data_IF_518194390390
#
_entry.id   IF_518194390390
#
_cell.length_a   1.000
_cell.length_b   1.000
_cell.length_c   1.000
_cell.angle_alpha   90.00
_cell.angle_beta   90.00
_cell.angle_gamma   90.00
#
_symmetry.space_group_name_H-M   'P 1'
#
loop_
_entity.id
_entity.type
_entity.pdbx_description
1 polymer ?
#
# COMPACT_ATOMS: atom_id res chain seq x y z
N UNK A 1 0.30 19.07 12.75
CA UNK A 1 0.19 18.15 14.07
C UNK A 1 -0.83 17.15 13.38
N UNK A 2 -0.61 16.43 12.86
CA UNK A 2 -2.02 15.18 12.32
C UNK A 2 -2.80 14.83 13.33
N UNK A 3 -4.32 15.21 13.23
CA UNK A 3 -5.28 14.74 14.06
C UNK A 3 -5.54 13.50 13.71
N UNK A 4 -4.62 12.24 13.64
CA UNK A 4 -5.05 10.76 13.34
C UNK A 4 -6.28 10.20 13.47
N UNK A 5 -6.89 11.14 14.28
CA UNK A 5 -8.51 10.13 14.77
C UNK A 5 -8.94 9.87 13.86
N UNK A 6 -9.30 9.99 12.49
CA UNK A 6 -10.03 9.03 11.72
C UNK A 6 -9.61 7.58 11.25
N UNK A 7 -8.12 8.04 10.70
CA UNK A 7 -7.50 6.79 10.07
C UNK A 7 -7.39 6.11 11.03
N UNK A 8 -7.28 5.79 12.65
CA UNK A 8 -6.71 5.19 13.37
C UNK A 8 -8.17 4.24 14.05
N UNK A 9 -8.82 5.60 13.86
CA UNK A 9 -10.58 4.69 14.54
C UNK A 9 -10.58 3.51 13.55
N UNK A 10 -10.41 3.32 12.58
CA UNK A 10 -11.21 2.85 10.95
C UNK A 10 -9.65 1.75 11.00
N UNK A 11 -8.13 2.30 11.66
CA UNK A 11 -7.52 0.57 11.71
C UNK A 11 -7.83 -0.23 12.70
N UNK A 12 -8.64 0.71 14.53
CA UNK A 12 -8.51 -0.42 15.05
C UNK A 12 -10.47 -1.07 14.85
N UNK A 13 -11.18 -0.05 13.82
CA UNK A 13 -12.29 -1.07 12.84
C UNK A 13 -11.62 -2.36 12.47
N UNK A 14 -11.15 -1.95 12.02
CA UNK A 14 -9.80 -3.39 10.80
C UNK A 14 -9.87 -4.55 11.73
N UNK A 15 -8.77 -4.30 12.45
CA UNK A 15 -8.33 -4.92 13.78
C UNK A 15 -9.67 -5.72 14.62
N UNK A 16 -10.80 -5.38 14.75
CA UNK A 16 -11.72 -5.70 15.28
C UNK A 16 -12.78 -6.79 14.51
N UNK A 17 -12.88 -6.43 12.96
CA UNK A 17 -13.55 -7.18 12.20
C UNK A 17 -12.48 -8.38 10.93
N UNK A 18 -11.06 -7.77 11.07
CA UNK A 18 -9.97 -8.77 11.04
C UNK A 18 -10.51 -10.19 12.47
N UNK A 19 -10.76 -10.18 13.43
CA UNK A 19 -10.51 -10.31 14.91
C UNK A 19 -12.27 -11.24 14.93
N UNK A 20 -13.40 -10.60 14.14
CA UNK A 20 -14.73 -11.05 14.51
C UNK A 20 -15.18 -11.75 13.41
N UNK A 21 -14.08 -12.18 12.56
CA UNK A 21 -14.75 -13.66 11.31
C UNK A 21 -13.67 -14.41 11.60
N UNK A 22 -13.82 -14.76 13.08
CA UNK A 22 -13.11 -16.07 13.07
C UNK A 22 -14.20 -16.91 13.50
N UNK A 23 -13.86 -18.77 12.75
CA UNK A 23 -15.14 -19.10 13.69
C UNK A 23 -14.96 -19.55 14.39
N UNK A 24 -16.39 -19.57 15.34
CA UNK A 24 -16.04 -20.15 17.00
C UNK A 24 -16.52 -21.63 17.40
N UNK A 25 -15.26 -22.58 16.71
CA UNK A 25 -15.39 -23.52 17.06
C UNK A 25 -13.46 -24.11 17.12
N UNK A 26 -12.76 -24.51 18.08
CA UNK A 26 -11.42 -24.62 18.39
C UNK A 26 -10.99 -24.13 19.49
N UNK A 27 -10.91 -23.76 20.73
CA UNK A 27 -9.78 -23.50 21.60
C UNK A 27 -8.61 -24.57 21.63
N UNK A 28 -7.95 -24.90 20.30
CA UNK A 28 -6.54 -25.37 20.76
C UNK A 28 -5.88 -24.00 20.19
N UNK A 29 -4.30 -23.24 20.54
CA UNK A 29 -3.73 -22.46 20.71
C UNK A 29 -4.32 -21.50 19.40
N UNK A 30 -4.62 -20.21 19.42
CA UNK A 30 -4.91 -19.74 18.27
C UNK A 30 -3.74 -19.59 17.41
N UNK A 31 -3.78 -20.45 16.16
CA UNK A 31 -3.27 -20.36 14.91
C UNK A 31 -3.24 -18.70 14.44
N UNK A 32 -2.85 -17.75 14.98
CA UNK A 32 -3.02 -16.59 14.28
C UNK A 32 -2.41 -16.42 13.00
N UNK A 33 -3.64 -16.46 11.80
CA UNK A 33 -2.63 -16.64 10.74
C UNK A 33 -1.87 -15.35 10.81
N UNK A 34 -0.89 -15.34 9.97
CA UNK A 34 0.01 -14.09 9.76
C UNK A 34 -0.68 -13.20 8.84
N UNK A 35 -0.06 -11.63 9.11
CA UNK A 35 -0.62 -10.32 8.34
C UNK A 35 0.40 -9.87 7.19
N UNK A 36 -0.09 -9.72 5.80
CA UNK A 36 0.58 -8.91 4.83
C UNK A 36 -0.13 -7.86 4.81
N UNK A 37 0.48 -6.69 5.24
CA UNK A 37 -0.21 -5.67 5.07
C UNK A 37 0.75 -4.72 3.61
N UNK A 38 -0.27 -4.09 2.70
CA UNK A 38 0.31 -3.46 1.39
C UNK A 38 -0.43 -2.35 1.93
N UNK A 39 1.16 -1.47 1.95
CA UNK A 39 0.62 0.23 1.84
C UNK A 39 1.45 1.09 0.55
N UNK A 40 -0.22 1.15 -0.62
CA UNK A 40 0.11 1.59 -1.17
C UNK A 40 -0.45 3.04 -1.80
N UNK A 41 -0.30 3.60 -3.17
CA UNK A 41 -0.34 4.70 -3.28
C UNK A 41 0.98 5.12 -4.25
N UNK A 42 0.57 6.39 -5.22
CA UNK A 42 1.59 7.18 -5.78
C UNK A 42 2.80 7.60 -4.74
N UNK A 43 3.97 8.24 -5.49
CA UNK A 43 4.76 9.06 -5.22
C UNK A 43 4.50 10.07 -4.43
N UNK A 44 4.54 10.61 -3.08
CA UNK A 44 4.23 11.40 -2.53
C UNK A 44 2.40 11.67 -1.98
N UNK A 45 2.23 10.29 -2.33
CA UNK A 45 0.52 10.20 -1.40
C UNK A 45 0.49 9.68 0.19
N UNK A 46 1.80 9.60 1.00
CA UNK A 46 1.76 10.35 2.13
C UNK A 46 2.31 8.78 2.69
N UNK A 47 2.22 7.68 2.09
CA UNK A 47 2.52 6.34 2.63
C UNK A 47 3.28 5.77 3.57
N UNK A 48 4.63 6.02 3.57
CA UNK A 48 5.81 6.31 4.07
C UNK A 48 5.16 6.85 6.06
N UNK A 49 4.46 8.56 6.00
CA UNK A 49 4.32 8.88 7.31
C UNK A 49 3.05 8.43 7.54
N UNK A 50 2.30 7.63 6.58
CA UNK A 50 1.14 6.90 7.42
C UNK A 50 1.90 5.61 8.06
N UNK A 51 2.59 5.08 7.21
CA UNK A 51 3.01 3.25 8.36
C UNK A 51 3.56 3.39 9.03
N UNK A 52 4.60 4.61 9.35
CA UNK A 52 5.57 4.59 10.78
C UNK A 52 5.01 5.10 11.71
N UNK A 53 3.60 5.84 11.65
CA UNK A 53 2.33 6.14 12.99
C UNK A 53 1.80 4.78 12.24
N UNK A 54 1.11 4.47 12.06
CA UNK A 54 -0.25 3.11 11.97
C UNK A 54 0.35 1.78 12.22
N UNK A 55 1.37 1.58 11.46
CA UNK A 55 1.92 0.34 11.99
C UNK A 55 2.08 -0.45 12.82
N UNK A 56 3.11 0.17 13.99
CA UNK A 56 3.47 0.01 14.89
C UNK A 56 1.84 0.25 16.14
N UNK A 57 1.52 1.35 16.04
CA UNK A 57 0.58 1.56 17.28
C UNK A 57 -1.13 0.63 16.68
N UNK A 58 -1.30 1.06 15.29
CA UNK A 58 -2.32 0.39 15.09
C UNK A 58 -2.35 -1.42 15.03
N UNK A 59 -1.75 -1.56 14.17
CA UNK A 59 -1.56 -2.96 13.82
C UNK A 59 -0.91 -3.67 14.30
N UNK A 60 0.35 -3.16 15.50
CA UNK A 60 0.98 -4.05 16.16
C UNK A 60 2.40 -4.59 14.68
N UNK A 61 2.66 -3.98 13.90
CA UNK A 61 3.43 -4.77 12.81
C UNK A 61 4.26 -3.88 12.93
N UNK A 62 5.76 -4.48 13.55
CA UNK A 62 6.99 -3.91 13.62
C UNK A 62 7.66 -4.17 12.16
N UNK A 63 7.27 -4.72 11.26
CA UNK A 63 8.16 -5.27 10.21
C UNK A 63 7.94 -4.72 9.39
N UNK A 64 8.97 -3.68 8.81
CA UNK A 64 8.24 -2.66 7.49
C UNK A 64 9.27 -2.58 6.38
N UNK A 65 9.10 -3.16 5.31
CA UNK A 65 9.85 -3.32 4.17
C UNK A 65 9.62 -2.24 3.09
N UNK A 66 10.19 -1.04 3.08
CA UNK A 66 10.10 -0.20 2.00
C UNK A 66 11.99 -0.72 1.01
N UNK A 67 11.61 -0.64 0.02
CA UNK A 67 13.03 -0.50 -0.97
C UNK A 67 13.54 0.81 -1.36
N UNK A 68 13.12 1.72 -1.00
CA UNK A 68 13.62 3.37 -1.14
C UNK A 68 14.82 3.18 0.14
N UNK A 69 13.98 2.88 1.53
CA UNK A 69 14.78 2.95 2.68
C UNK A 69 15.83 2.34 2.80
N UNK A 70 15.67 1.04 2.05
CA UNK A 70 16.76 0.14 2.21
C UNK A 70 17.60 0.47 0.95
N UNK A 71 17.33 1.61 0.04
CA UNK A 71 18.70 1.70 -1.02
C UNK A 71 19.28 2.98 -0.18
N UNK A 72 18.71 3.95 0.49
CA UNK A 72 19.39 4.77 1.56
C UNK A 72 20.42 4.13 2.12
N UNK A 73 19.90 3.02 3.17
CA UNK A 73 20.80 2.70 4.44
C UNK A 73 22.12 1.99 3.27
N UNK A 74 21.79 1.64 2.04
CA UNK A 74 22.77 1.01 1.60
C UNK A 74 24.01 2.44 0.95
N UNK A 75 23.13 3.30 0.41
CA UNK A 75 24.02 4.36 -0.46
C UNK A 75 23.31 5.70 0.39
N UNK A 76 23.68 6.19 1.28
CA UNK A 76 23.03 7.60 1.50
C UNK A 76 22.73 8.49 0.98
N UNK A 77 23.93 8.97 -0.18
CA UNK A 77 24.44 10.09 -1.24
C UNK A 77 24.17 9.67 -3.01
N UNK A 78 23.57 8.30 -2.37
CA UNK A 78 23.81 7.67 -4.05
C UNK A 78 22.49 6.77 -4.06
N UNK A 79 21.06 6.83 -3.59
CA UNK A 79 20.60 5.91 -3.54
C UNK A 79 19.77 5.12 -4.67
N UNK A 80 19.84 6.13 -5.86
CA UNK A 80 19.55 5.21 -7.26
C UNK A 80 20.18 4.32 -7.49
N UNK A 81 21.56 4.71 -7.51
CA UNK A 81 22.70 3.44 -7.70
C UNK A 81 22.30 1.94 -7.02
N UNK A 82 21.58 2.44 -5.80
CA UNK A 82 22.02 0.77 -4.84
C UNK A 82 20.45 0.42 -5.14
N UNK A 83 19.25 0.85 -5.71
CA UNK A 83 17.99 0.26 -6.34
C UNK A 83 18.29 -0.97 -6.76
N UNK A 84 18.88 -1.40 -6.87
CA UNK A 84 19.02 -3.11 -7.43
C UNK A 84 19.70 -3.96 -6.51
N UNK A 85 20.65 -3.30 -5.85
CA UNK A 85 20.68 -4.53 -4.38
C UNK A 85 20.06 -4.21 -3.31
N UNK A 86 19.16 -3.11 -3.15
CA UNK A 86 18.47 -2.85 -2.15
C UNK A 86 16.91 -4.05 -2.37
N UNK A 87 16.46 -4.36 -3.88
CA UNK A 87 15.60 -5.01 -3.97
C UNK A 87 15.78 -6.26 -3.61
N UNK A 88 16.84 -6.85 -4.34
CA UNK A 88 17.89 -8.30 -4.03
C UNK A 88 17.33 -7.65 -2.07
N UNK A 89 18.04 -7.44 -1.66
CA UNK A 89 18.20 -7.83 -0.13
C UNK A 89 16.36 -7.72 0.38
N UNK A 90 15.98 -6.44 0.10
CA UNK A 90 14.34 -6.63 0.25
C UNK A 90 13.71 -8.04 -0.08
N UNK A 91 13.77 -8.48 -1.16
CA UNK A 91 12.97 -9.87 -1.72
C UNK A 91 13.82 -11.02 -1.01
N UNK A 92 14.85 -11.04 -0.16
CA UNK A 92 15.24 -11.86 0.48
C UNK A 92 14.96 -11.91 2.48
N UNK A 93 14.86 -10.45 2.17
CA UNK A 93 14.29 -10.49 3.92
C UNK A 93 12.87 -10.83 4.07
N UNK A 94 11.89 -10.27 2.96
CA UNK A 94 10.72 -10.82 2.54
C UNK A 94 10.47 -12.44 2.91
N UNK A 95 11.50 -13.49 1.86
CA UNK A 95 11.33 -14.55 2.24
C UNK A 95 11.81 -15.00 3.54
N UNK A 96 12.51 -14.52 4.57
CA UNK A 96 12.99 -14.47 5.61
C UNK A 96 11.30 -14.36 6.69
N UNK A 97 11.00 -13.68 6.55
CA UNK A 97 9.49 -12.79 7.12
C UNK A 97 8.37 -14.11 6.92
N UNK A 98 8.57 -14.40 5.36
CA UNK A 98 7.67 -15.74 4.92
C UNK A 98 7.69 -16.94 5.63
N UNK A 99 9.08 -17.31 5.99
CA UNK A 99 9.14 -18.75 6.61
C UNK A 99 8.96 -18.68 7.61
N UNK A 100 9.30 -17.40 8.89
CA UNK A 100 9.19 -17.04 10.15
C UNK A 100 8.01 -17.05 10.72
N UNK A 101 6.93 -17.02 9.27
CA UNK A 101 5.22 -16.70 9.36
C UNK A 101 5.15 -15.14 10.78
N UNK A 102 5.92 -14.02 10.18
CA UNK A 102 5.81 -13.01 10.72
C UNK A 102 5.02 -11.80 10.06
N UNK A 103 4.28 -11.17 10.81
CA UNK A 103 3.58 -10.48 10.36
C UNK A 103 4.42 -9.43 9.64
N UNK A 104 4.32 -8.49 8.80
CA UNK A 104 4.84 -7.37 8.33
C UNK A 104 3.94 -6.98 7.14
N UNK A 105 4.70 -5.54 6.43
CA UNK A 105 4.08 -4.45 5.52
C UNK A 105 5.07 -4.68 4.28
N UNK A 106 4.90 -4.46 3.71
CA UNK A 106 4.85 -3.66 2.37
C UNK A 106 4.67 -2.54 1.67
N UNK A 107 6.47 -1.33 1.66
CA UNK A 107 5.72 -0.36 0.94
C UNK A 107 5.83 -0.14 -0.93
N UNK A 108 4.69 0.39 -1.66
CA UNK A 108 4.71 -0.14 -2.82
C UNK A 108 4.16 0.76 -3.31
N UNK A 109 4.00 1.50 -4.91
CA UNK A 109 3.53 2.45 -5.97
C UNK A 109 2.21 1.47 -6.37
N UNK A 110 2.82 0.17 -6.89
CA UNK A 110 1.68 -0.30 -7.48
C UNK A 110 2.22 -0.94 -9.07
N UNK A 111 2.91 -0.14 -9.32
CA UNK A 111 3.33 0.23 -10.30
C UNK A 111 4.38 -1.21 -11.01
N UNK A 112 4.83 -1.77 -10.13
CA UNK A 112 5.67 -2.97 -10.77
C UNK A 112 4.70 -4.11 -10.43
N UNK A 113 4.88 -5.59 -11.16
CA UNK A 113 3.79 -6.18 -11.31
C UNK A 113 4.68 -7.51 -10.23
N UNK A 114 5.38 -7.26 -9.64
CA UNK A 114 6.72 -8.65 -8.96
C UNK A 114 6.08 -8.62 -7.84
N UNK A 115 5.27 -7.70 -6.87
CA UNK A 115 4.41 -8.04 -5.94
C UNK A 115 3.22 -8.57 -6.06
N UNK A 116 2.85 -8.69 -7.04
CA UNK A 116 1.18 -9.48 -7.66
C UNK A 116 1.83 -11.18 -6.96
N UNK A 117 2.72 -11.99 -7.62
CA UNK A 117 3.65 -13.27 -7.26
C UNK A 117 3.67 -13.57 -6.06
N UNK A 118 4.19 -12.18 -5.10
CA UNK A 118 4.89 -12.34 -3.58
C UNK A 118 3.55 -12.28 -3.03
N UNK A 119 2.48 -11.79 -3.34
CA UNK A 119 1.10 -11.94 -2.42
C UNK A 119 0.41 -13.28 -2.92
N UNK A 120 0.39 -13.06 -3.90
CA UNK A 120 -0.20 -14.71 -3.81
C UNK A 120 0.38 -16.04 -3.29
N UNK A 121 1.77 -16.01 -3.04
CA UNK A 121 2.92 -16.87 -2.94
C UNK A 121 2.37 -16.79 -1.18
N UNK A 122 2.08 -15.98 -0.67
CA UNK A 122 2.27 -15.77 0.93
C UNK A 122 0.77 -15.96 1.20
N UNK A 123 -0.05 -15.66 0.30
CA UNK A 123 -1.73 -16.27 0.27
C UNK A 123 -1.39 -17.74 0.63
N UNK A 124 -1.02 -18.64 -0.22
CA UNK A 124 -0.58 -20.12 -0.37
C UNK A 124 0.00 -20.50 0.93
N UNK A 125 0.53 -19.49 1.73
CA UNK A 125 1.24 -19.80 2.91
C UNK A 125 0.85 -19.48 4.35
N UNK A 126 -0.69 -19.40 3.90
CA UNK A 126 -2.08 -19.25 4.87
C UNK A 126 -1.56 -17.56 5.56
N UNK A 127 -0.69 -16.19 4.74
CA UNK A 127 -0.95 -15.25 5.27
C UNK A 127 -2.54 -14.55 4.74
N UNK A 128 -2.97 -13.80 5.27
CA UNK A 128 -4.19 -12.58 5.38
C UNK A 128 -3.52 -11.71 4.86
N UNK A 129 -3.43 -11.49 3.42
CA UNK A 129 -3.42 -9.95 2.70
C UNK A 129 -4.13 -9.02 2.46
N UNK A 130 -3.84 -7.53 2.93
CA UNK A 130 -4.64 -6.71 3.51
C UNK A 130 -3.99 -5.34 2.32
N UNK A 131 -4.38 -5.39 1.61
CA UNK A 131 -4.01 -3.43 0.80
C UNK A 131 -5.10 -2.28 1.50
N UNK A 132 -4.16 -1.38 1.93
CA UNK A 132 -4.33 0.37 2.12
C UNK A 132 -3.92 0.83 0.95
N UNK A 133 -4.85 1.76 0.13
CA UNK A 133 -4.49 2.27 -0.74
C UNK A 133 -4.56 3.85 -0.26
N UNK A 134 -3.67 4.96 -0.90
CA UNK A 134 -3.74 6.23 -0.41
C UNK A 134 -3.74 6.79 -1.93
N UNK A 135 -5.00 7.48 -2.04
CA UNK A 135 -5.24 8.00 -3.28
C UNK A 135 -5.18 9.79 -3.32
N UNK A 136 -4.36 10.35 -4.35
CA UNK A 136 -4.19 11.53 -4.43
C UNK A 136 -4.91 11.80 -6.38
N UNK A 137 -6.06 12.98 -5.96
CA UNK A 137 -6.72 13.58 -7.01
C UNK A 137 -5.96 13.74 -8.49
N UNK A 138 -5.05 13.43 -8.54
CA UNK A 138 -4.03 13.80 -9.33
C UNK A 138 -2.74 13.44 -9.83
N UNK A 139 -2.05 13.62 -10.40
CA UNK A 139 -0.63 13.49 -10.78
C UNK A 139 0.16 14.95 -10.14
N UNK A 140 -0.29 15.48 -10.73
CA UNK A 140 0.23 17.09 -10.58
C UNK A 140 0.46 17.40 -9.01
N UNK A 141 -0.65 16.89 -8.19
CA UNK A 141 -0.20 17.23 -6.84
C UNK A 141 0.28 15.99 -6.37
N UNK A 142 0.89 14.86 -6.98
CA UNK A 142 1.62 14.15 -6.26
C UNK A 142 3.10 14.84 -6.81
N UNK A 143 3.31 15.27 -8.03
CA UNK A 143 5.04 16.16 -8.19
C UNK A 143 4.76 16.94 -7.22
N UNK A 144 3.61 18.13 -7.07
CA UNK A 144 3.97 19.17 -6.06
C UNK A 144 4.61 18.78 -4.92
N UNK A 145 3.96 17.53 -3.82
CA UNK A 145 4.10 17.14 -2.61
C UNK A 145 5.45 16.78 -2.68
N UNK A 146 6.06 15.93 -4.09
CA UNK A 146 7.59 15.41 -4.06
C UNK A 146 8.44 16.23 -4.08
N UNK A 147 8.28 17.47 -4.80
CA UNK A 147 8.86 18.33 -5.03
C UNK A 147 8.69 19.33 -3.31
N UNK A 148 8.06 19.43 -2.85
CA UNK A 148 8.41 20.13 -1.40
C UNK A 148 8.81 18.97 -0.61
N UNK A 149 8.86 17.93 -0.72
CA UNK A 149 9.52 16.98 0.42
C UNK A 149 10.98 16.86 0.17
N UNK A 150 11.55 17.11 -1.43
CA UNK A 150 13.00 17.72 -1.64
C UNK A 150 13.49 18.64 -1.19
N UNK A 151 12.53 20.36 -1.29
CA UNK A 151 12.98 21.35 -0.39
C UNK A 151 13.22 20.91 1.39
N UNK A 152 12.70 20.00 1.94
CA UNK A 152 13.42 19.20 3.07
C UNK A 152 14.11 17.90 3.33
N UNK A 153 14.89 17.60 2.11
CA UNK A 153 16.39 16.66 1.90
C UNK A 153 15.74 15.54 1.77
N UNK A 154 13.99 15.52 1.26
CA UNK A 154 13.56 14.02 0.81
C UNK A 154 14.13 13.64 -0.90
N UNK A 155 13.83 12.43 -1.02
CA UNK A 155 14.54 11.88 -2.06
C UNK A 155 13.29 12.74 -3.97
N UNK A 156 14.54 12.77 -4.81
CA UNK A 156 13.59 13.39 -5.84
C UNK A 156 13.30 12.28 -6.56
N UNK A 157 12.19 12.40 -7.51
CA UNK A 157 11.81 11.41 -8.60
C UNK A 157 11.23 11.89 -9.45
N UNK A 158 11.54 11.97 -10.61
CA UNK A 158 11.02 12.73 -12.02
C UNK A 158 9.92 12.73 -12.04
N UNK A 159 9.44 13.69 -12.72
CA UNK A 159 7.89 13.98 -12.85
C UNK A 159 7.61 13.27 -14.13
N UNK A 160 7.85 12.58 -14.87
CA UNK A 160 7.45 11.52 -16.13
C UNK A 160 7.29 10.23 -15.48
N UNK A 161 8.54 9.80 -14.52
CA UNK A 161 8.36 8.45 -13.66
C UNK A 161 7.22 8.89 -12.36
N UNK A 162 6.47 9.71 -11.95
CA UNK A 162 5.89 10.03 -11.17
C UNK A 162 4.22 9.60 -11.81
N UNK A 163 4.13 10.72 -12.79
CA UNK A 163 3.19 10.16 -13.76
C UNK A 163 2.81 8.73 -14.61
N UNK A 164 3.39 8.50 -14.75
CA UNK A 164 4.05 7.00 -15.44
C UNK A 164 3.25 5.97 -14.22
N UNK A 165 4.02 6.27 -12.87
CA UNK A 165 3.75 5.32 -11.81
C UNK A 165 2.61 5.93 -11.15
N UNK A 166 1.90 6.57 -11.49
CA UNK A 166 -0.03 7.14 -11.05
C UNK A 166 -0.49 6.43 -11.95
N UNK A 167 -0.64 6.31 -12.96
CA UNK A 167 -1.45 5.17 -14.07
C UNK A 167 -1.51 4.25 -14.03
N UNK A 168 0.05 3.41 -14.41
CA UNK A 168 0.23 2.41 -13.87
C UNK A 168 -0.79 1.60 -12.95
N UNK A 169 0.02 2.63 -11.33
CA UNK A 169 -0.41 1.63 -9.86
C UNK A 169 -1.67 1.83 -10.10
N UNK A 170 -2.82 2.94 -10.05
CA UNK A 170 -4.30 2.71 -10.67
C UNK A 170 -4.44 1.31 -11.47
N UNK A 171 -3.96 1.25 -12.63
CA UNK A 171 -4.48 0.24 -13.15
C UNK A 171 -4.51 -0.95 -12.55
N UNK A 172 -3.14 -1.32 -12.08
CA UNK A 172 -2.42 -2.68 -11.38
C UNK A 172 -3.20 -2.77 -9.97
N UNK A 173 -4.01 -1.79 -9.93
CA UNK A 173 -4.49 -1.81 -8.30
C UNK A 173 -5.73 -2.58 -8.59
N UNK A 174 -6.88 -2.43 -9.52
CA UNK A 174 -8.00 -3.16 -9.67
C UNK A 174 -7.52 -3.81 -10.75
N UNK A 175 -7.15 -4.39 -11.73
CA UNK A 175 -6.29 -5.56 -12.22
C UNK A 175 -5.75 -6.62 -12.10
N UNK A 176 -4.77 -6.71 -11.08
CA UNK A 176 -4.06 -7.06 -10.50
C UNK A 176 -4.08 -7.08 -8.91
N UNK A 177 -4.28 -6.41 -7.90
CA UNK A 177 -3.89 -6.42 -6.36
C UNK A 177 -5.02 -6.67 -5.90
N UNK A 178 -6.02 -5.67 -6.36
CA UNK A 178 -7.30 -6.40 -5.87
C UNK A 178 -8.24 -7.32 -5.54
N UNK A 179 -7.57 -8.28 -6.44
CA UNK A 179 -8.19 -9.71 -6.81
C UNK A 179 -7.65 -10.58 -6.06
N UNK A 180 -6.66 -10.23 -5.83
CA UNK A 180 -5.74 -11.43 -4.73
C UNK A 180 -5.93 -10.88 -3.57
N UNK A 181 -6.29 -9.46 -2.80
CA UNK A 181 -6.33 -9.55 -1.15
C UNK A 181 -7.17 -10.00 -0.82
N UNK A 182 -7.27 -9.87 0.38
CA UNK A 182 -8.55 -10.49 1.31
C UNK A 182 -9.14 -8.96 1.55
N UNK A 183 -8.56 -8.28 1.75
CA UNK A 183 -9.60 -7.14 2.14
C UNK A 183 -8.58 -5.94 1.81
N UNK A 184 -9.27 -4.36 1.19
CA UNK A 184 -8.58 -3.53 0.84
C UNK A 184 -9.31 -2.17 1.52
N UNK A 185 -8.64 -1.17 1.58
CA UNK A 185 -8.81 0.12 2.08
C UNK A 185 -8.95 1.31 0.99
N UNK A 186 -9.52 1.99 0.57
CA UNK A 186 -8.88 3.21 -0.14
C UNK A 186 -9.53 4.43 0.54
N UNK A 187 -7.91 5.45 0.69
CA UNK A 187 -8.30 6.59 1.41
C UNK A 187 -7.70 7.81 0.14
N UNK A 188 -8.51 8.47 0.41
CA UNK A 188 -8.34 9.78 -0.78
C UNK A 188 -7.18 10.86 0.67
N UNK A 189 -5.99 10.79 0.54
CA UNK A 189 -4.88 11.93 1.02
C UNK A 189 -4.73 12.91 0.21
N UNK A 190 -5.58 13.33 -0.81
CA UNK A 190 -5.65 14.87 -1.52
C UNK A 190 -5.70 15.93 -0.34
N UNK A 191 -6.52 15.72 0.90
CA UNK A 191 -7.04 16.61 1.60
C UNK A 191 -6.81 16.20 3.08
N UNK A 192 -6.63 17.33 3.69
CA UNK A 192 -6.70 17.10 5.35
C UNK A 192 -7.72 17.44 6.35
N UNK A 193 -8.57 16.79 7.13
CA UNK A 193 -8.16 15.30 7.51
C UNK A 193 -8.19 14.51 5.58
N UNK A 194 -7.73 13.21 5.84
CA UNK A 194 -7.92 12.35 4.99
C UNK A 194 -9.23 11.42 5.32
N UNK A 195 -9.61 11.42 3.94
CA UNK A 195 -11.08 10.64 3.70
C UNK A 195 -10.86 9.14 3.33
N UNK A 196 -11.71 8.34 3.89
CA UNK A 196 -12.02 6.79 3.70
C UNK A 196 -13.14 6.92 2.27
N UNK A 197 -12.51 6.37 1.02
CA UNK A 197 -13.33 6.44 0.09
C UNK A 197 -14.13 4.94 0.50
N UNK A 198 -13.95 3.67 0.20
CA UNK A 198 -14.22 2.17 0.12
C UNK A 198 -13.55 1.47 1.01
N UNK A 199 -13.81 0.51 1.29
CA UNK A 199 -13.34 -0.69 2.06
C UNK A 199 -13.84 -1.83 1.84
N UNK A 200 -13.67 -3.12 1.79
CA UNK A 200 -14.04 -4.42 1.22
C UNK A 200 -13.24 -5.41 1.05
N UNK A 201 -14.13 -6.16 -0.15
CA UNK A 201 -13.21 -7.40 -0.92
C UNK A 201 -14.11 -7.47 -2.37
N UNK A 202 -13.30 -8.15 -3.16
CA UNK A 202 -13.65 -8.41 -4.32
C UNK A 202 -15.49 -8.46 -4.71
N UNK A 203 -16.05 -9.03 -3.64
CA UNK A 203 -17.00 -9.84 -3.50
C UNK A 203 -17.84 -8.60 -2.67
N UNK A 204 -17.71 -8.13 -2.05
CA UNK A 204 -18.61 -6.89 -1.00
C UNK A 204 -17.42 -5.63 -0.78
N UNK A 205 -18.09 -4.48 -1.46
CA UNK A 205 -17.47 -3.26 -1.27
C UNK A 205 -18.86 -2.11 -0.06
N UNK A 206 -17.73 -1.72 0.80
CA UNK A 206 -18.74 -0.30 1.16
C UNK A 206 -18.30 0.73 0.78
N UNK A 207 -18.64 1.26 0.48
CA UNK A 207 -18.40 2.84 -0.05
C UNK A 207 -18.61 3.96 0.84
N UNK A 208 -18.14 4.90 1.22
CA UNK A 208 -18.24 5.85 1.70
C UNK A 208 -18.63 7.26 0.68
N UNK A 209 -17.39 7.38 -0.22
CA UNK A 209 -17.50 8.48 -1.23
C UNK A 209 -17.85 7.54 -2.62
N UNK A 210 -18.89 6.93 -2.77
CA UNK A 210 -18.87 5.88 -4.62
C UNK A 210 -18.48 7.14 -6.07
N UNK A 211 -18.24 8.50 -5.64
CA UNK A 211 -17.81 9.74 -6.48
C UNK A 211 -16.47 9.70 -7.09
N UNK A 212 -15.62 9.87 -5.91
CA UNK A 212 -14.26 9.43 -5.59
C UNK A 212 -13.87 7.79 -6.02
N UNK A 213 -14.41 7.26 -5.47
CA UNK A 213 -14.22 5.67 -6.14
C UNK A 213 -14.29 5.75 -7.48
N UNK A 214 -15.50 6.14 -8.25
CA UNK A 214 -15.61 6.08 -9.88
C UNK A 214 -14.44 6.79 -10.49
N UNK A 215 -14.53 7.60 -10.02
CA UNK A 215 -13.27 8.98 -10.13
C UNK A 215 -11.90 7.91 -10.52
N UNK A 216 -11.33 7.39 -9.69
CA UNK A 216 -10.43 6.60 -9.52
C UNK A 216 -10.31 5.02 -10.37
N UNK A 217 -11.45 4.82 -10.79
CA UNK A 217 -11.88 3.48 -12.13
C UNK A 217 -11.64 4.29 -12.88
N UNK A 218 -12.25 5.82 -13.35
CA UNK A 218 -12.22 5.80 -14.49
C UNK A 218 -10.75 6.15 -15.09
N UNK A 219 -9.68 6.64 -14.17
CA UNK A 219 -8.24 6.27 -14.77
C UNK A 219 -7.84 4.47 -15.30
N UNK A 220 -8.63 4.07 -14.97
CA UNK A 220 -8.47 2.37 -15.39
C UNK A 220 -8.58 1.86 -16.56
N UNK A 221 -9.65 2.79 -17.10
CA UNK A 221 -10.22 2.77 -18.62
C UNK A 221 -10.21 3.76 -19.56
N UNK A 222 -9.62 4.52 -19.15
CA UNK A 222 -9.37 5.75 -20.21
C UNK A 222 -7.94 5.52 -21.09
N UNK A 223 -7.26 4.09 -21.00
CA UNK A 223 -6.20 4.16 -21.60
C UNK A 223 -6.74 2.78 -22.46
N UNK A 224 -7.58 2.34 -22.68
CA UNK A 224 -8.13 1.57 -23.99
C UNK A 224 -8.17 2.02 -25.03
N UNK A 225 -8.34 2.76 -25.13
CA UNK A 225 -8.79 3.94 -26.62
C UNK A 225 -7.32 4.56 -27.26
N UNK A 226 -6.50 5.06 -26.66
CA UNK A 226 -5.26 5.20 -27.01
C UNK A 226 -4.20 3.90 -28.00
N UNK A 227 -4.53 2.96 -28.62
CA UNK A 227 -4.06 2.28 -28.76
C UNK A 227 -4.44 1.74 -30.62
N UNK A 228 -5.31 2.26 -30.96
CA UNK A 228 -5.46 2.37 -32.23
C UNK A 228 -5.53 3.96 -33.22
N UNK A 229 -4.19 4.25 -33.21
CA UNK A 229 -3.84 4.74 -34.26
C UNK A 229 -2.14 4.48 -34.52
#
# INVERSE_FOLDING_TARGET
>A
MWKSVDIFTFFVSLQRDLARNMPSQKRAEPYLMPNLYIISGCNGAGKTTASLTVLPETLQCKEFVNCDEIAKGLSPLNPDGAKVAAGRLMLSHIKKLIADKADFAIETTLAAKSYHSLIIKAREQGYKASLVYFWLQSPDLAIKRVAERVKHGGHHVDDNIIRRRYKAGIKNLFNLYCPVVDYFLFIDNSIMPSEVIAEGNIKSIKFYNEEKFKKIRQYDNSNSECQEE
#
